data_IF_557360100188
#
_entry.id   IF_557360100188
#
_cell.length_a   1.000
_cell.length_b   1.000
_cell.length_c   1.000
_cell.angle_alpha   90.00
_cell.angle_beta   90.00
_cell.angle_gamma   90.00
#
_symmetry.space_group_name_H-M   'P 1'
#
loop_
_entity.id
_entity.type
_entity.pdbx_description
1 polymer ?
#
# COMPACT_ATOMS: atom_id res chain seq x y z
N UNK A 1 21.82 22.82 2.47
CA UNK A 1 21.68 21.67 2.50
C UNK A 1 20.49 21.02 2.50
N UNK A 2 19.96 20.94 3.85
CA UNK A 2 18.58 20.28 4.52
C UNK A 2 17.55 20.62 3.60
N UNK A 3 17.05 21.86 3.40
CA UNK A 3 15.76 22.57 3.08
C UNK A 3 16.27 21.79 1.15
N UNK A 4 17.31 22.10 0.49
CA UNK A 4 16.92 21.32 -0.94
C UNK A 4 16.82 19.68 -1.02
N UNK A 5 17.27 19.13 0.10
CA UNK A 5 17.00 17.24 0.11
C UNK A 5 15.62 17.44 0.20
N UNK A 6 14.87 18.48 1.48
CA UNK A 6 13.54 18.20 1.77
C UNK A 6 12.62 18.77 0.24
N UNK A 7 13.27 19.46 -0.13
CA UNK A 7 12.20 20.28 -1.48
C UNK A 7 12.39 18.76 -2.51
N UNK A 8 13.44 18.43 -2.80
CA UNK A 8 13.91 17.15 -3.86
C UNK A 8 12.96 16.08 -3.21
N UNK A 9 13.20 15.51 -2.34
CA UNK A 9 11.88 14.32 -1.69
C UNK A 9 10.57 14.73 -1.32
N UNK A 10 10.13 15.99 -1.72
CA UNK A 10 8.84 16.48 -1.82
C UNK A 10 8.55 16.21 -3.10
N UNK A 11 9.14 16.42 -4.25
CA UNK A 11 9.47 16.40 -5.54
C UNK A 11 9.14 15.11 -5.94
N UNK A 12 9.85 14.10 -5.26
CA UNK A 12 10.04 12.29 -5.61
C UNK A 12 8.39 12.07 -4.94
N UNK A 13 8.59 12.17 -3.73
CA UNK A 13 6.94 11.62 -3.36
C UNK A 13 5.80 12.45 -3.94
N UNK A 14 5.74 13.42 -4.83
CA UNK A 14 4.51 13.84 -5.55
C UNK A 14 4.74 13.11 -7.07
N UNK A 15 5.71 12.41 -7.28
CA UNK A 15 6.00 11.63 -8.54
C UNK A 15 5.20 10.49 -8.25
N UNK A 16 5.96 9.77 -6.92
CA UNK A 16 5.25 8.52 -6.37
C UNK A 16 3.87 7.80 -6.36
N UNK A 17 2.70 8.94 -6.14
CA UNK A 17 1.81 8.92 -6.40
C UNK A 17 1.28 8.95 -7.61
N UNK A 18 1.79 9.04 -9.10
CA UNK A 18 1.44 8.98 -10.33
C UNK A 18 1.60 7.07 -10.15
N UNK A 19 0.42 6.81 -11.56
CA UNK A 19 0.40 5.13 -11.49
C UNK A 19 1.16 5.10 -12.73
N UNK A 20 2.45 4.29 -13.04
CA UNK A 20 3.36 4.39 -14.03
C UNK A 20 1.94 3.41 -15.44
N UNK A 21 2.12 4.61 -16.41
CA UNK A 21 1.10 4.10 -17.40
C UNK A 21 1.43 3.34 -18.52
N UNK A 22 1.57 1.95 -17.46
CA UNK A 22 1.89 0.87 -17.68
C UNK A 22 0.39 -0.24 -17.73
N UNK A 23 0.51 -1.20 -18.86
CA UNK A 23 -0.65 -2.06 -18.08
C UNK A 23 -0.17 -3.03 -16.95
N UNK A 24 -1.50 -3.25 -16.07
CA UNK A 24 -1.45 -3.45 -15.02
C UNK A 24 -0.43 -4.44 -14.20
N UNK A 25 0.97 -4.12 -13.66
CA UNK A 25 1.36 -5.04 -12.82
C UNK A 25 0.76 -6.24 -12.09
N UNK A 26 0.20 -7.37 -12.64
CA UNK A 26 -0.50 -8.20 -11.94
C UNK A 26 -0.39 -8.75 -10.89
N UNK A 27 0.97 -8.06 -10.27
CA UNK A 27 1.42 -8.78 -9.19
C UNK A 27 0.34 -8.42 -7.36
N UNK A 28 0.89 -9.63 -6.51
CA UNK A 28 0.02 -8.94 -5.30
C UNK A 28 0.76 -7.63 -4.23
N UNK A 29 1.10 -7.35 -4.72
CA UNK A 29 2.43 -6.03 -3.91
C UNK A 29 1.88 -4.96 -5.54
N UNK A 30 1.53 -3.91 -4.95
CA UNK A 30 1.54 -2.45 -5.63
C UNK A 30 3.33 -2.33 -5.91
N UNK A 31 3.28 -2.44 -7.39
CA UNK A 31 4.81 -1.95 -7.69
C UNK A 31 5.39 -0.62 -7.05
N UNK A 32 4.38 0.50 -6.90
CA UNK A 32 5.33 1.59 -6.58
C UNK A 32 5.44 1.15 -4.68
N UNK A 33 5.04 0.37 -4.23
CA UNK A 33 5.73 0.52 -2.94
C UNK A 33 6.92 0.17 -2.53
N UNK A 34 7.52 -0.72 -3.40
CA UNK A 34 8.94 -0.75 -2.92
C UNK A 34 9.64 0.32 -3.78
N UNK A 35 9.12 0.94 -4.42
CA UNK A 35 10.09 2.39 -5.13
C UNK A 35 10.05 3.56 -3.60
N UNK A 36 8.64 3.42 -2.87
CA UNK A 36 8.00 4.08 -2.19
C UNK A 36 8.87 4.21 -0.67
N UNK A 37 9.29 2.74 -0.16
CA UNK A 37 9.72 2.14 0.78
C UNK A 37 11.72 2.76 0.55
N UNK A 38 12.15 2.34 -0.57
CA UNK A 38 13.09 3.25 -1.48
C UNK A 38 13.48 4.75 -0.72
N UNK A 39 12.47 4.96 -1.45
CA UNK A 39 12.42 7.17 -0.80
C UNK A 39 12.24 7.22 0.73
N UNK A 40 11.14 6.20 1.39
CA UNK A 40 10.78 6.18 3.09
C UNK A 40 12.04 6.50 3.87
N UNK A 41 12.94 5.46 3.71
CA UNK A 41 14.29 4.90 3.91
C UNK A 41 15.27 5.88 4.08
N UNK A 42 15.48 6.65 2.40
CA UNK A 42 16.39 8.09 2.59
C UNK A 42 15.87 8.76 3.33
N UNK A 43 14.89 9.35 2.93
CA UNK A 43 13.90 10.87 4.10
C UNK A 43 14.04 9.96 5.54
N UNK A 44 13.88 8.99 5.93
CA UNK A 44 14.00 9.10 7.70
C UNK A 44 15.89 8.92 7.49
N UNK A 45 16.48 8.43 6.92
CA UNK A 45 18.01 8.78 7.29
C UNK A 45 18.66 10.23 6.80
N UNK A 46 17.97 10.83 6.18
CA UNK A 46 17.93 12.47 6.00
C UNK A 46 17.50 13.48 7.20
N UNK A 47 16.59 12.63 7.95
CA UNK A 47 16.06 13.32 9.40
C UNK A 47 15.26 14.65 8.34
N UNK A 48 14.40 14.05 7.29
CA UNK A 48 13.26 15.18 6.71
C UNK A 48 12.03 14.43 6.85
N UNK A 49 11.90 13.84 7.93
CA UNK A 49 10.60 13.11 8.23
C UNK A 49 9.17 14.16 8.73
N UNK A 50 10.03 14.79 9.29
CA UNK A 50 9.07 15.71 10.17
C UNK A 50 8.33 16.79 9.22
N UNK A 51 9.54 17.23 8.43
CA UNK A 51 9.14 18.31 7.17
C UNK A 51 8.34 18.03 5.74
N UNK A 52 8.18 16.45 6.20
CA UNK A 52 7.80 16.32 4.80
C UNK A 52 6.13 15.35 5.19
N UNK A 53 5.57 14.98 6.73
CA UNK A 53 4.56 14.46 7.20
C UNK A 53 3.17 14.14 6.46
N UNK A 54 2.69 15.40 6.25
CA UNK A 54 2.11 15.91 4.82
C UNK A 54 1.88 15.26 3.64
N UNK A 55 3.05 15.46 3.23
CA UNK A 55 3.78 14.45 2.16
C UNK A 55 3.59 13.31 2.16
N UNK A 56 4.10 12.48 3.10
CA UNK A 56 4.28 11.18 3.50
C UNK A 56 3.09 10.78 2.91
N UNK A 57 2.10 11.29 4.37
CA UNK A 57 0.43 10.95 4.62
C UNK A 57 -0.52 10.61 3.40
N UNK A 58 -0.23 11.81 2.20
CA UNK A 58 -0.97 11.78 1.27
C UNK A 58 -0.58 10.54 0.05
N UNK A 59 1.12 10.17 0.10
CA UNK A 59 1.46 9.12 -0.39
C UNK A 59 0.86 7.93 0.11
N UNK A 60 1.33 7.96 1.42
CA UNK A 60 0.59 6.43 1.98
C UNK A 60 -0.53 6.04 1.51
N UNK A 61 -1.64 6.87 1.45
CA UNK A 61 -3.23 6.67 1.23
C UNK A 61 -3.34 6.34 0.13
N UNK A 62 -2.83 6.91 -1.02
CA UNK A 62 -2.66 6.55 -2.84
C UNK A 62 -2.03 4.87 -2.58
N UNK A 63 -0.86 4.49 -1.77
CA UNK A 63 -0.32 3.34 -1.81
C UNK A 63 -1.32 2.14 -1.17
N UNK A 64 -2.32 2.80 -0.15
CA UNK A 64 -3.40 1.68 0.80
C UNK A 64 -3.77 1.21 0.03
N UNK A 65 -4.57 2.32 -1.15
CA UNK A 65 -5.78 2.02 -1.77
C UNK A 65 -5.47 0.98 -3.23
N UNK A 66 -4.31 1.27 -3.61
CA UNK A 66 -3.58 0.48 -5.04
C UNK A 66 -2.99 -0.84 -4.01
N UNK A 67 -2.65 -1.55 -3.65
CA UNK A 67 -2.61 -2.47 -2.39
C UNK A 67 -3.90 -3.53 -2.13
N UNK A 68 -4.77 -2.50 -1.75
CA UNK A 68 -6.13 -3.18 -1.70
C UNK A 68 -6.39 -3.55 -2.75
N UNK A 69 -6.32 -2.95 -3.71
CA UNK A 69 -6.69 -3.39 -4.87
C UNK A 69 -6.21 -4.44 -5.91
N UNK A 70 -5.23 -4.57 -5.40
CA UNK A 70 -4.12 -5.50 -6.06
C UNK A 70 -4.66 -6.94 -5.12
N UNK A 71 -4.66 -6.85 -3.89
CA UNK A 71 -5.76 -7.88 -2.98
C UNK A 71 -6.79 -7.94 -3.44
N UNK A 72 -7.49 -7.40 -3.27
CA UNK A 72 -9.04 -7.67 -4.17
C UNK A 72 -8.63 -8.26 -5.62
N UNK A 73 -8.07 -8.22 -6.48
CA UNK A 73 -7.73 -9.15 -7.35
C UNK A 73 -7.72 -10.22 -7.62
N UNK A 74 -7.44 -10.89 -6.21
CA UNK A 74 -7.30 -12.38 -5.63
C UNK A 74 -7.73 -12.97 -4.66
N UNK A 75 -8.71 -12.05 -3.91
CA UNK A 75 -10.14 -12.28 -2.82
C UNK A 75 -11.33 -11.78 -3.64
N UNK A 76 -12.54 -12.86 -3.92
CA UNK A 76 -13.40 -12.35 -3.96
C UNK A 76 -13.97 -11.60 -2.96
N UNK A 77 -14.52 -11.99 -1.77
CA UNK A 77 -14.96 -11.30 -1.17
C UNK A 77 -14.34 -9.80 -0.56
N UNK A 78 -13.02 -9.61 -0.78
CA UNK A 78 -12.30 -8.16 -0.34
C UNK A 78 -12.62 -7.65 -2.11
N UNK A 79 -12.39 -8.34 -2.89
CA UNK A 79 -13.42 -7.59 -4.21
C UNK A 79 -14.67 -6.83 -4.15
N UNK A 80 -16.07 -7.74 -3.46
CA UNK A 80 -17.20 -7.40 -3.64
C UNK A 80 -17.40 -6.24 -3.00
N UNK A 81 -16.62 -6.55 -1.20
CA UNK A 81 -16.54 -5.30 -0.45
C UNK A 81 -16.18 -3.94 -1.11
N UNK A 82 -14.95 -3.84 -1.50
CA UNK A 82 -14.06 -2.96 -1.44
C UNK A 82 -13.93 -2.31 -2.36
N UNK A 83 -13.93 -3.11 -3.66
CA UNK A 83 -13.92 -2.76 -4.78
C UNK A 83 -14.60 -1.40 -5.37
N UNK A 84 -13.57 -0.10 -5.68
CA UNK A 84 -14.44 0.55 -6.31
C UNK A 84 -15.16 1.73 -5.19
N UNK A 85 -14.71 1.40 -3.44
CA UNK A 85 -14.94 2.02 -2.94
C UNK A 85 -14.02 3.19 -2.10
N UNK A 86 -14.00 4.06 -1.25
CA UNK A 86 -13.30 4.71 -0.55
C UNK A 86 -12.44 4.42 0.69
N UNK A 87 -13.22 3.33 1.12
CA UNK A 87 -12.85 2.24 2.12
C UNK A 87 -11.65 2.15 2.39
N UNK A 88 -10.75 1.86 3.93
CA UNK A 88 -9.54 1.92 3.99
C UNK A 88 -9.51 0.39 5.30
N UNK A 89 -9.85 -0.46 4.97
CA UNK A 89 -10.37 -1.03 6.09
C UNK A 89 -8.93 -1.45 7.26
N UNK A 90 -9.31 -1.88 8.29
CA UNK A 90 -8.30 -2.33 9.08
C UNK A 90 -7.68 -3.49 9.16
N UNK A 91 -5.91 -3.74 8.84
CA UNK A 91 -5.55 -4.84 8.49
C UNK A 91 -5.83 -6.27 8.90
N UNK A 92 -6.58 -6.34 10.41
CA UNK A 92 -7.29 -7.26 11.30
C UNK A 92 -8.34 -8.08 10.80
N UNK A 93 -9.68 -7.06 10.17
CA UNK A 93 -10.32 -7.50 9.33
C UNK A 93 -10.44 -7.89 7.68
N UNK A 94 -9.48 -7.17 7.14
CA UNK A 94 -9.34 -7.03 6.04
C UNK A 94 -8.16 -8.52 5.50
N UNK A 95 -7.32 -9.03 6.67
CA UNK A 95 -6.78 -10.39 6.38
C UNK A 95 -7.76 -11.52 6.63
N UNK A 96 -8.87 -11.14 8.15
CA UNK A 96 -9.91 -12.27 7.84
C UNK A 96 -10.98 -12.50 6.89
N UNK A 97 -11.05 -11.68 6.29
CA UNK A 97 -11.71 -11.38 4.68
C UNK A 97 -11.34 -11.86 3.77
N UNK A 98 -9.95 -11.67 3.10
CA UNK A 98 -8.83 -12.12 2.15
C UNK A 98 -9.01 -13.31 2.08
N UNK A 99 -8.06 -13.83 3.72
CA UNK A 99 -7.64 -15.79 3.47
C UNK A 99 -9.13 -16.39 3.78
N UNK A 100 -10.43 -15.92 4.15
CA UNK A 100 -11.61 -16.70 4.07
C UNK A 100 -11.78 -17.98 3.03
N UNK A 101 -11.93 -19.37 3.48
CA UNK A 101 -11.73 -20.47 2.56
C UNK A 101 -12.75 -20.05 1.22
N UNK A 102 -13.73 -19.62 1.79
CA UNK A 102 -14.84 -19.08 0.55
C UNK A 102 -14.50 -18.64 -0.60
N UNK A 103 -13.81 -17.09 -0.09
CA UNK A 103 -13.23 -16.14 -0.82
C UNK A 103 -11.70 -16.49 -1.56
N UNK A 104 -11.11 -17.25 -1.42
CA UNK A 104 -9.88 -18.16 -2.15
C UNK A 104 -10.15 -18.92 -2.93
N UNK A 105 -11.18 -19.76 -2.77
CA UNK A 105 -11.81 -20.95 -3.20
C UNK A 105 -12.22 -20.58 -4.62
N UNK A 106 -13.01 -19.06 -5.25
CA UNK A 106 -13.75 -18.05 -5.91
C UNK A 106 -12.29 -17.66 -6.85
N UNK A 107 -11.13 -17.92 -6.84
CA UNK A 107 -9.91 -17.33 -7.46
C UNK A 107 -9.44 -18.93 -8.21
N UNK A 108 -9.32 -18.50 -9.35
CA UNK A 108 -8.83 -20.01 -10.49
C UNK A 108 -7.41 -20.27 -10.13
N UNK A 109 -6.94 -21.21 -9.21
CA UNK A 109 -5.96 -21.75 -9.20
C UNK A 109 -5.50 -22.50 -8.21
N UNK A 110 -3.93 -22.32 -7.53
CA UNK A 110 -3.70 -23.31 -6.12
C UNK A 110 -3.79 -22.83 -5.14
N UNK A 111 -4.85 -22.85 -4.78
CA UNK A 111 -5.43 -21.93 -2.92
C UNK A 111 -4.37 -22.19 -2.25
N UNK A 112 -3.27 -22.29 -2.26
CA UNK A 112 -2.29 -22.66 -1.41
C UNK A 112 -0.95 -21.52 -1.78
N UNK A 113 -0.91 -21.71 -3.02
CA UNK A 113 0.06 -20.51 -3.39
C UNK A 113 -0.95 -18.99 -3.70
N UNK A 114 -2.32 -18.78 -3.73
CA UNK A 114 -2.90 -17.98 -3.49
C UNK A 114 -2.70 -17.35 -2.16
N UNK A 115 -3.42 -18.54 -0.99
CA UNK A 115 -2.84 -17.59 0.10
C UNK A 115 -1.51 -17.12 0.20
N UNK A 116 -0.37 -18.01 -0.07
CA UNK A 116 0.92 -17.43 0.32
C UNK A 116 1.05 -15.94 0.00
N UNK A 117 0.05 -15.60 -1.72
CA UNK A 117 0.47 -14.20 -2.22
C UNK A 117 -0.19 -13.50 -1.36
N UNK A 118 -1.14 -14.17 -0.96
CA UNK A 118 -2.16 -12.97 -0.44
C UNK A 118 -1.63 -12.46 1.02
N UNK A 119 -1.02 -13.76 1.50
CA UNK A 119 0.22 -12.77 3.12
C UNK A 119 0.65 -11.92 2.83
N UNK A 120 1.60 -12.26 1.90
CA UNK A 120 2.59 -11.32 1.28
C UNK A 120 1.61 -9.77 0.93
N UNK A 121 0.77 -9.85 0.51
CA UNK A 121 -0.33 -8.65 -0.09
C UNK A 121 -0.63 -7.59 1.53
N UNK A 122 -0.96 -8.63 2.05
CA UNK A 122 -1.52 -8.58 3.23
C UNK A 122 -0.35 -7.58 4.34
N UNK A 123 0.38 -8.01 4.51
CA UNK A 123 1.93 -8.24 5.72
C UNK A 123 2.16 -6.73 4.78
N UNK A 124 2.14 -6.59 3.32
CA UNK A 124 2.71 -5.13 3.02
C UNK A 124 1.23 -3.68 3.36
N UNK A 125 0.07 -4.47 3.09
CA UNK A 125 -0.86 -3.59 3.70
C UNK A 125 -0.95 -2.83 4.70
N UNK A 126 -0.72 -4.00 5.70
CA UNK A 126 -0.18 -3.96 7.19
C UNK A 126 0.87 -2.93 7.45
N UNK A 127 1.63 -2.70 6.70
CA UNK A 127 3.18 -2.31 7.15
C UNK A 127 2.71 -0.45 6.81
N UNK A 128 1.73 -0.07 5.69
CA UNK A 128 2.05 1.21 4.73
C UNK A 128 0.60 1.64 6.15
N UNK A 129 -0.35 0.52 6.34
CA UNK A 129 -1.16 0.81 7.49
C UNK A 129 -0.93 1.43 9.09
N UNK A 130 0.23 0.88 9.62
CA UNK A 130 0.88 1.29 10.71
C UNK A 130 1.96 2.77 10.12
N UNK A 131 1.87 3.06 9.29
CA UNK A 131 3.08 4.10 8.86
C UNK A 131 1.99 5.13 8.76
N UNK A 132 0.84 4.95 7.97
CA UNK A 132 -0.42 6.07 7.78
C UNK A 132 -0.57 6.70 9.01
N UNK A 133 -0.53 5.33 10.19
CA UNK A 133 -1.20 5.83 12.03
C UNK A 133 -0.50 6.32 12.39
N UNK A 134 1.27 6.39 12.49
CA UNK A 134 2.64 7.25 12.88
C UNK A 134 2.19 8.50 12.38
N UNK A 135 1.72 9.00 11.58
CA UNK A 135 1.82 10.11 10.72
C UNK A 135 0.75 10.72 11.14
N UNK A 136 -0.56 9.87 11.28
CA UNK A 136 -1.77 11.03 11.15
C UNK A 136 -2.00 11.26 13.03
N UNK A 137 -1.67 10.38 14.43
CA UNK A 137 -1.01 10.68 15.10
C UNK A 137 -0.07 11.92 16.01
N UNK A 138 0.60 12.47 14.75
CA UNK A 138 1.88 13.01 15.07
C UNK A 138 1.11 14.30 14.56
N UNK A 139 -0.25 14.61 13.53
CA UNK A 139 -0.81 15.63 13.23
C UNK A 139 -1.95 16.72 14.48
#
# INVERSE_FOLDING_TARGET
MKSARTETFRFLLSLAKRHPGGFSDGGIVDGRVNDFWSLYNQIVAFNCEDELSTNLLEVIDVLLKGQLNSISHKSAAVSNKYHGKRETPEPSLLIIEALDNDSVALADGDKDKIKKMLIVGLDEYKKLYELREKYQNQM
#
